data_IF_980886472764
#
_entry.id   IF_980886472764
#
_cell.length_a   1.000
_cell.length_b   1.000
_cell.length_c   1.000
_cell.angle_alpha   90.00
_cell.angle_beta   90.00
_cell.angle_gamma   90.00
#
_symmetry.space_group_name_H-M   'P 1'
#
loop_
_entity.id
_entity.type
_entity.pdbx_description
1 polymer ?
#
# COMPACT_ATOMS: atom_id res chain seq x y z
N UNK A 1 -1.84 -4.47 -44.32
CA UNK A 1 -0.91 -5.72 -43.82
C UNK A 1 0.05 -5.05 -42.80
N UNK A 2 0.14 -5.71 -41.48
CA UNK A 2 1.09 -4.85 -40.50
C UNK A 2 0.84 -3.54 -39.85
N UNK A 3 0.55 -3.09 -39.13
CA UNK A 3 0.65 -3.06 -37.50
C UNK A 3 1.77 -2.12 -36.91
N UNK A 4 1.80 -1.53 -35.95
CA UNK A 4 2.24 -1.15 -34.85
C UNK A 4 1.84 0.04 -34.14
N UNK A 5 1.32 -0.20 -32.89
CA UNK A 5 0.77 0.62 -31.66
C UNK A 5 1.80 1.95 -31.27
N UNK A 6 1.47 3.18 -30.91
CA UNK A 6 1.57 3.54 -30.09
C UNK A 6 1.55 3.31 -29.12
N UNK A 7 2.28 3.40 -28.16
CA UNK A 7 3.09 3.32 -26.80
C UNK A 7 2.29 4.53 -26.04
N UNK A 8 0.84 3.85 -25.16
CA UNK A 8 0.53 4.72 -24.08
C UNK A 8 1.04 3.83 -22.77
N UNK A 9 2.06 4.76 -22.28
CA UNK A 9 1.85 4.48 -20.86
C UNK A 9 1.01 5.38 -20.16
N UNK A 10 -0.42 5.13 -19.59
CA UNK A 10 -0.92 6.08 -18.56
C UNK A 10 -0.71 5.83 -17.13
N UNK A 11 0.33 6.45 -16.21
CA UNK A 11 -0.68 6.95 -15.17
C UNK A 11 -0.70 6.35 -13.74
N UNK A 12 -0.55 4.90 -13.55
CA UNK A 12 -0.63 3.99 -12.58
C UNK A 12 -0.11 4.66 -11.27
N UNK A 13 0.98 5.50 -11.41
CA UNK A 13 1.88 6.52 -10.34
C UNK A 13 0.92 7.22 -9.44
N UNK A 14 0.23 8.29 -10.29
CA UNK A 14 -0.16 9.60 -9.74
C UNK A 14 -1.25 8.99 -8.57
N UNK A 15 -1.92 7.89 -8.04
CA UNK A 15 -3.18 7.83 -7.42
C UNK A 15 -1.87 7.05 -6.04
N UNK A 16 -1.18 6.46 -6.16
CA UNK A 16 -0.55 5.54 -4.87
C UNK A 16 0.32 6.54 -3.83
N UNK A 17 0.33 7.93 -4.02
CA UNK A 17 0.92 9.06 -3.70
C UNK A 17 -0.79 9.73 -2.70
N UNK A 18 -1.63 9.14 -2.97
CA UNK A 18 -3.07 9.61 -2.34
C UNK A 18 -3.69 8.97 -1.12
N UNK A 19 -3.26 7.96 -1.23
CA UNK A 19 -3.15 6.50 0.12
C UNK A 19 -2.47 6.74 0.84
N UNK A 20 -0.83 6.82 0.70
CA UNK A 20 0.34 7.30 0.85
C UNK A 20 0.01 8.54 1.83
N UNK A 21 -0.53 9.34 1.23
CA UNK A 21 -0.80 10.93 1.87
C UNK A 21 -1.72 11.05 2.35
N UNK A 22 -2.98 9.78 2.87
CA UNK A 22 -4.00 10.21 3.69
C UNK A 22 -3.69 9.70 4.74
N UNK A 23 -3.15 8.37 4.52
CA UNK A 23 -2.50 7.36 5.97
C UNK A 23 -1.23 8.36 6.04
N UNK A 24 -0.92 9.54 5.49
CA UNK A 24 -0.03 10.63 6.23
C UNK A 24 -0.41 11.41 6.94
N UNK A 25 -1.82 12.38 6.31
CA UNK A 25 -2.72 13.10 6.34
C UNK A 25 -3.24 13.43 7.76
N UNK A 26 -3.20 12.35 8.54
CA UNK A 26 -3.83 11.58 10.10
C UNK A 26 -2.48 12.43 10.95
N UNK A 27 -1.24 12.66 10.59
CA UNK A 27 -0.33 12.99 11.39
C UNK A 27 0.67 14.41 10.85
N UNK A 28 0.73 14.83 9.71
CA UNK A 28 1.73 15.69 9.54
C UNK A 28 1.20 17.08 8.10
N UNK A 29 0.20 17.51 9.21
CA UNK A 29 0.15 19.14 8.81
C UNK A 29 1.77 20.44 8.66
N UNK A 30 2.44 19.35 9.59
CA UNK A 30 3.88 20.36 9.91
C UNK A 30 4.98 19.70 8.95
N UNK A 31 4.80 19.02 8.23
CA UNK A 31 5.81 18.56 7.69
C UNK A 31 5.89 19.12 5.76
N UNK A 32 4.56 18.92 5.49
CA UNK A 32 4.24 19.62 4.24
C UNK A 32 4.65 21.00 3.70
N UNK A 33 4.85 22.34 5.05
CA UNK A 33 5.60 22.91 4.32
C UNK A 33 7.15 23.08 5.15
N UNK A 34 7.58 21.72 5.61
CA UNK A 34 9.12 21.35 5.60
C UNK A 34 9.13 20.66 4.11
N UNK A 35 8.82 20.44 3.36
CA UNK A 35 9.13 19.24 2.11
C UNK A 35 8.62 20.59 0.83
N UNK A 36 8.36 21.54 1.10
CA UNK A 36 8.06 22.28 -0.06
C UNK A 36 9.43 23.60 -0.38
N UNK A 37 10.04 23.49 1.06
CA UNK A 37 11.40 24.52 1.64
C UNK A 37 12.52 23.59 1.20
N UNK A 38 11.97 22.00 0.87
CA UNK A 38 13.29 21.64 0.26
C UNK A 38 13.31 21.19 -1.08
N UNK A 39 12.27 21.13 -1.75
CA UNK A 39 12.17 21.11 -2.66
C UNK A 39 12.35 22.57 -3.86
N UNK A 40 12.32 23.32 -3.16
CA UNK A 40 12.43 25.32 -3.61
C UNK A 40 14.21 25.22 -3.59
N UNK A 41 15.00 24.39 -3.01
CA UNK A 41 16.53 24.07 -3.14
C UNK A 41 16.82 22.80 -3.00
N UNK A 42 16.38 21.72 -3.72
CA UNK A 42 17.14 20.98 -4.95
C UNK A 42 17.11 21.08 -6.10
N UNK A 43 18.59 21.39 -6.60
CA UNK A 43 18.98 21.49 -7.76
C UNK A 43 18.87 20.24 -8.63
N UNK A 44 18.00 20.37 -10.35
CA UNK A 44 17.73 19.72 -11.15
C UNK A 44 18.90 18.38 -11.99
N UNK A 45 19.97 18.83 -11.47
CA UNK A 45 21.17 18.21 -12.10
C UNK A 45 21.50 16.89 -11.01
N UNK A 46 21.10 16.69 -9.40
CA UNK A 46 21.28 15.77 -8.76
C UNK A 46 20.34 14.60 -9.07
N UNK A 47 19.05 14.52 -10.06
CA UNK A 47 18.19 13.73 -10.16
C UNK A 47 18.62 12.67 -11.22
N UNK A 48 19.14 13.23 -11.85
CA UNK A 48 19.93 12.53 -13.33
C UNK A 48 20.98 11.42 -13.30
N UNK A 49 21.26 11.34 -12.25
CA UNK A 49 22.38 10.65 -11.74
C UNK A 49 22.85 9.08 -10.92
N UNK A 50 21.35 8.60 -11.01
CA UNK A 50 21.68 7.19 -10.19
C UNK A 50 21.54 6.15 -11.39
N UNK A 51 22.68 5.70 -12.26
CA UNK A 51 22.83 5.16 -13.41
C UNK A 51 22.22 3.43 -12.82
N UNK A 52 21.43 2.54 -13.76
CA UNK A 52 20.95 1.19 -13.51
C UNK A 52 21.85 0.77 -12.76
N UNK A 53 23.18 0.51 -13.01
CA UNK A 53 24.45 0.13 -11.96
C UNK A 53 24.58 0.60 -10.58
N UNK A 54 23.96 1.51 -10.63
CA UNK A 54 23.85 2.10 -9.17
C UNK A 54 22.92 1.54 -8.37
N UNK A 55 21.61 1.43 -9.12
CA UNK A 55 20.08 0.80 -8.57
C UNK A 55 21.01 -0.78 -8.44
N UNK A 56 21.15 -1.05 -9.10
CA UNK A 56 21.09 -3.01 -9.01
C UNK A 56 22.28 -3.15 -7.98
N UNK A 57 23.42 -2.26 -7.98
CA UNK A 57 24.79 -2.54 -7.01
C UNK A 57 23.92 -1.90 -5.22
N UNK A 58 23.16 -0.99 -5.14
CA UNK A 58 22.12 -0.71 -3.96
C UNK A 58 21.37 -2.04 -3.59
N UNK A 59 20.61 -2.70 -4.55
CA UNK A 59 19.96 -3.85 -4.49
C UNK A 59 20.71 -4.96 -4.29
N UNK A 60 22.16 -5.25 -4.82
CA UNK A 60 22.91 -5.97 -4.93
C UNK A 60 23.39 -6.27 -2.90
N UNK A 61 23.69 -4.94 -2.50
CA UNK A 61 24.20 -4.42 -1.55
C UNK A 61 23.03 -4.39 0.00
N UNK A 62 21.35 -3.87 -0.74
CA UNK A 62 20.57 -4.50 0.40
C UNK A 62 20.35 -6.69 -0.17
N UNK A 63 20.68 -6.88 -0.69
CA UNK A 63 20.43 -8.23 -0.81
C UNK A 63 21.65 -8.95 0.05
N UNK A 64 22.65 -8.45 0.24
CA UNK A 64 24.32 -8.41 0.47
C UNK A 64 24.55 -7.54 2.14
N UNK A 65 23.63 -6.55 2.54
CA UNK A 65 23.21 -7.04 4.13
C UNK A 65 22.46 -7.87 4.51
N UNK A 66 21.68 -8.50 3.48
CA UNK A 66 21.10 -10.06 4.05
C UNK A 66 22.04 -10.78 3.85
N UNK A 67 23.26 -10.78 3.05
CA UNK A 67 24.43 -12.01 3.09
C UNK A 67 25.22 -12.24 4.23
N UNK A 68 25.46 -11.02 5.13
CA UNK A 68 26.15 -10.92 6.25
C UNK A 68 24.97 -11.35 7.54
N UNK A 69 24.29 -11.89 7.17
CA UNK A 69 23.10 -12.63 7.92
C UNK A 69 21.87 -12.99 7.47
N UNK A 70 22.36 -14.33 6.59
CA UNK A 70 20.96 -15.32 6.23
C UNK A 70 19.97 -15.06 5.92
N UNK A 71 18.82 -14.32 4.71
CA UNK A 71 17.79 -14.25 5.48
C UNK A 71 16.98 -15.20 4.20
N UNK A 72 17.87 -16.49 3.77
CA UNK A 72 17.15 -17.47 2.33
C UNK A 72 16.10 -18.28 3.67
N UNK A 73 15.85 -18.42 4.51
CA UNK A 73 14.68 -18.51 5.97
C UNK A 73 13.97 -18.16 6.68
N UNK A 74 13.23 -17.35 6.45
CA UNK A 74 12.64 -16.63 8.06
C UNK A 74 11.20 -15.57 7.67
N UNK A 75 10.67 -15.86 8.86
CA UNK A 75 9.04 -14.90 8.53
C UNK A 75 9.70 -13.73 9.48
N UNK A 76 9.71 -12.58 8.50
CA UNK A 76 9.91 -11.23 8.94
C UNK A 76 8.00 -10.83 9.26
N UNK A 77 7.87 -10.21 10.44
CA UNK A 77 6.68 -9.80 10.64
C UNK A 77 6.79 -7.74 10.58
N UNK A 78 5.70 -7.38 9.86
CA UNK A 78 5.55 -5.89 9.19
C UNK A 78 4.48 -5.36 10.35
N UNK A 79 4.23 -4.43 11.02
CA UNK A 79 2.79 -3.78 11.81
C UNK A 79 2.89 -2.83 11.39
N UNK A 80 1.58 -2.29 10.83
CA UNK A 80 1.19 -0.67 10.03
C UNK A 80 -0.25 -0.68 10.05
N UNK A 81 -0.69 0.17 8.82
CA UNK A 81 -2.60 0.46 8.95
C UNK A 81 -2.81 -0.10 7.55
N UNK A 82 -4.08 -0.57 7.65
CA UNK A 82 -5.08 -0.67 6.76
C UNK A 82 -5.90 0.60 6.10
N UNK A 83 -6.30 0.76 5.19
CA UNK A 83 -7.53 1.37 5.08
C UNK A 83 -8.38 1.25 3.80
N UNK A 84 -9.45 1.13 4.00
CA UNK A 84 -10.45 1.50 2.90
C UNK A 84 -11.07 3.08 2.66
N UNK A 85 -11.04 3.38 1.41
CA UNK A 85 -11.37 4.81 1.29
C UNK A 85 -12.95 4.48 0.48
N UNK A 86 -14.17 5.15 0.15
CA UNK A 86 -15.06 4.93 -0.14
C UNK A 86 -15.78 6.11 -0.24
N UNK A 87 -15.75 6.47 -2.00
CA UNK A 87 -16.19 8.10 -2.16
C UNK A 87 -17.57 7.81 -1.85
N UNK A 88 -18.32 9.16 -1.21
CA UNK A 88 -19.84 9.30 -0.51
C UNK A 88 -20.00 10.78 -0.96
N UNK A 89 -20.40 10.89 -2.74
CA UNK A 89 -20.79 12.59 -3.41
C UNK A 89 -19.99 13.21 -3.06
N UNK A 90 -19.99 13.91 -2.02
CA UNK A 90 -19.09 15.17 -1.90
C UNK A 90 -17.93 14.71 -0.96
N UNK A 91 -17.74 13.78 -0.20
CA UNK A 91 -17.39 13.09 1.00
C UNK A 91 -16.87 12.06 0.94
N UNK A 92 -15.57 11.83 1.68
CA UNK A 92 -15.10 10.21 1.74
C UNK A 92 -14.86 9.94 2.85
N UNK A 93 -15.78 8.35 3.07
CA UNK A 93 -15.45 7.53 4.13
C UNK A 93 -14.22 7.27 4.20
N UNK A 94 -13.18 7.36 5.40
CA UNK A 94 -12.08 6.35 5.50
C UNK A 94 -12.31 5.44 6.43
N UNK A 95 -12.42 4.03 6.57
CA UNK A 95 -11.97 3.31 7.83
C UNK A 95 -10.66 2.67 7.27
N UNK A 96 -9.99 2.88 8.25
CA UNK A 96 -8.58 2.65 8.70
C UNK A 96 -8.23 1.62 10.09
N UNK A 97 -7.62 0.08 10.07
CA UNK A 97 -7.60 -0.85 10.60
C UNK A 97 -6.16 -1.10 10.94
N UNK A 98 -5.41 -1.11 11.67
CA UNK A 98 -4.34 -1.99 12.36
C UNK A 98 -3.79 -3.11 11.06
N UNK A 99 -2.89 -3.00 10.81
CA UNK A 99 -2.41 -4.48 10.01
C UNK A 99 -1.15 -4.70 10.34
N UNK A 100 -1.29 -6.45 10.80
CA UNK A 100 0.10 -7.15 11.06
C UNK A 100 0.02 -8.18 9.44
N UNK A 101 1.70 -8.37 9.18
CA UNK A 101 1.61 -8.45 7.87
C UNK A 101 2.89 -9.23 7.68
N UNK A 102 2.42 -10.95 7.44
CA UNK A 102 3.75 -11.47 7.83
C UNK A 102 4.32 -12.17 6.90
N UNK A 103 5.72 -11.62 6.50
CA UNK A 103 6.48 -12.41 4.86
C UNK A 103 7.54 -13.51 4.97
N UNK A 104 6.78 -14.51 4.99
CA UNK A 104 7.70 -15.92 4.17
C UNK A 104 8.61 -15.92 3.71
N UNK A 105 9.74 -15.49 3.56
CA UNK A 105 10.62 -15.22 2.52
C UNK A 105 11.31 -17.09 2.30
N UNK A 106 11.56 -17.68 3.19
CA UNK A 106 11.63 -19.32 2.77
C UNK A 106 10.58 -20.11 1.77
N UNK A 107 9.11 -19.75 1.56
CA UNK A 107 8.32 -20.27 1.02
C UNK A 107 7.65 -19.36 -0.34
N UNK A 108 8.14 -17.95 -0.10
CA UNK A 108 7.72 -17.02 -1.33
C UNK A 108 6.31 -16.39 -0.78
N UNK A 109 5.62 -16.81 0.36
CA UNK A 109 4.36 -16.40 1.20
C UNK A 109 4.45 -15.08 1.73
N UNK A 110 3.04 -14.34 1.67
CA UNK A 110 2.78 -12.97 2.35
C UNK A 110 1.26 -13.45 2.85
N UNK A 111 0.73 -13.34 3.89
CA UNK A 111 -0.68 -12.62 4.48
C UNK A 111 -0.79 -11.26 5.47
N UNK A 112 -2.19 -10.86 5.72
CA UNK A 112 -1.86 -9.75 6.18
C UNK A 112 -3.19 -10.14 7.01
N UNK A 113 -3.57 -9.70 8.23
CA UNK A 113 -5.03 -9.50 9.29
C UNK A 113 -4.86 -7.95 9.43
N UNK A 114 -6.01 -7.77 9.53
CA UNK A 114 -6.74 -6.20 9.51
C UNK A 114 -7.63 -6.11 10.74
N UNK A 115 -7.03 -5.46 11.69
CA UNK A 115 -8.03 -5.28 13.16
C UNK A 115 -8.35 -3.91 13.64
N UNK A 116 -9.00 -3.98 14.75
CA UNK A 116 -9.42 -2.67 15.29
C UNK A 116 -9.99 -1.47 14.43
N UNK A 117 -10.51 -1.89 13.47
CA UNK A 117 -11.26 -0.60 12.28
C UNK A 117 -12.03 0.61 13.34
N UNK A 118 -11.69 1.55 12.85
CA UNK A 118 -12.23 3.43 12.87
C UNK A 118 -12.77 3.60 11.32
N UNK A 119 -13.84 4.10 11.59
CA UNK A 119 -14.50 5.01 10.35
C UNK A 119 -14.09 6.39 10.49
N UNK A 120 -14.21 6.92 9.97
CA UNK A 120 -14.34 8.92 9.48
C UNK A 120 -14.63 8.98 8.03
N UNK A 121 -16.01 9.96 8.55
CA UNK A 121 -16.28 11.11 7.17
C UNK A 121 -15.97 12.43 7.26
N UNK A 122 -15.59 13.12 6.75
CA UNK A 122 -15.58 14.55 6.72
C UNK A 122 -16.78 14.96 7.15
N UNK A 123 -16.53 15.63 8.06
CA UNK A 123 -17.45 16.22 9.08
C UNK A 123 -17.40 16.02 10.46
N UNK A 124 -16.92 14.07 10.83
CA UNK A 124 -17.10 13.73 11.66
C UNK A 124 -15.64 13.80 12.93
N UNK A 125 -16.28 14.70 13.96
CA UNK A 125 -14.72 15.16 15.06
C UNK A 125 -14.43 14.32 15.47
N UNK A 126 -14.94 13.03 15.73
CA UNK A 126 -14.17 11.55 16.28
C UNK A 126 -14.62 10.56 15.43
N UNK A 127 -13.69 9.74 15.79
CA UNK A 127 -13.48 8.20 15.03
C UNK A 127 -14.61 7.39 15.65
N UNK A 128 -15.39 6.68 14.92
CA UNK A 128 -16.28 5.36 15.40
C UNK A 128 -15.79 4.16 15.14
N UNK A 129 -15.96 3.20 16.28
CA UNK A 129 -15.95 1.70 15.82
C UNK A 129 -16.72 1.08 14.46
N UNK A 130 -15.79 0.80 13.67
CA UNK A 130 -16.08 -0.40 12.65
C UNK A 130 -16.34 -1.64 13.05
N UNK A 131 -17.24 -2.41 12.60
CA UNK A 131 -16.46 -4.10 13.16
C UNK A 131 -16.74 -5.12 11.71
N UNK A 132 -16.32 -6.14 11.98
CA UNK A 132 -16.18 -7.00 10.57
C UNK A 132 -14.93 -6.94 10.88
N UNK A 133 -14.47 -8.00 9.80
CA UNK A 133 -13.25 -8.65 9.00
C UNK A 133 -12.93 -8.46 8.04
N UNK A 134 -11.46 -7.77 7.29
CA UNK A 134 -11.02 -7.60 5.80
C UNK A 134 -9.81 -8.69 6.15
N UNK A 135 -9.43 -9.87 5.30
CA UNK A 135 -7.90 -10.21 5.03
C UNK A 135 -7.30 -10.49 3.64
N UNK A 136 -5.73 -9.86 3.79
CA UNK A 136 -5.44 -10.67 2.47
C UNK A 136 -5.00 -11.69 2.60
N UNK A 137 -4.95 -12.42 1.74
CA UNK A 137 -4.24 -13.66 1.37
C UNK A 137 -3.89 -14.04 0.16
N UNK A 138 -3.73 -15.56 0.08
CA UNK A 138 -3.03 -15.76 -0.99
C UNK A 138 -1.67 -15.61 -1.52
N UNK A 139 -1.07 -14.47 -0.90
CA UNK A 139 0.06 -13.51 -0.80
C UNK A 139 1.31 -14.44 -1.55
N UNK A 140 1.95 -13.38 -2.81
CA UNK A 140 3.48 -14.54 -3.59
C UNK A 140 3.92 -13.04 -2.95
N UNK A 141 5.44 -13.66 -2.61
CA UNK A 141 6.60 -12.92 -3.01
C UNK A 141 7.08 -12.93 -4.42
N UNK A 142 7.45 -12.08 -4.90
CA UNK A 142 8.14 -12.16 -6.62
C UNK A 142 7.69 -12.53 -7.69
N UNK A 143 6.19 -11.60 -7.53
CA UNK A 143 5.65 -11.44 -8.94
C UNK A 143 5.71 -11.55 -10.18
N UNK A 144 5.65 -11.76 -11.51
CA UNK A 144 5.96 -11.18 -12.77
C UNK A 144 7.23 -10.47 -13.38
N UNK A 145 8.07 -9.69 -12.54
CA UNK A 145 9.04 -8.93 -12.73
C UNK A 145 9.78 -8.52 -11.99
N UNK A 146 9.75 -8.71 -10.77
CA UNK A 146 10.31 -8.28 -9.67
C UNK A 146 10.71 -9.00 -8.25
N UNK A 147 11.81 -9.76 -7.99
CA UNK A 147 11.37 -10.21 -6.42
C UNK A 147 11.06 -9.46 -5.26
N UNK A 148 10.48 -8.09 -5.50
CA UNK A 148 10.32 -7.23 -4.46
C UNK A 148 8.96 -6.81 -4.38
N UNK A 149 8.29 -7.34 -5.10
CA UNK A 149 6.77 -7.47 -5.73
C UNK A 149 5.77 -8.29 -4.77
N UNK A 150 5.00 -7.99 -4.61
CA UNK A 150 4.04 -8.82 -3.63
C UNK A 150 2.54 -8.82 -4.79
N UNK A 151 1.66 -9.86 -4.80
CA UNK A 151 0.61 -9.98 -5.12
C UNK A 151 -0.77 -11.42 -4.46
N UNK A 152 -1.62 -10.74 -4.35
CA UNK A 152 -2.81 -11.46 -3.37
C UNK A 152 -4.39 -10.88 -3.38
N UNK A 153 -4.25 -12.16 -2.75
CA UNK A 153 -6.21 -11.65 -2.43
C UNK A 153 -6.47 -10.41 -1.31
N UNK A 154 -7.69 -9.76 -1.55
CA UNK A 154 -8.48 -9.12 -0.69
C UNK A 154 -9.98 -9.42 -0.70
N UNK A 155 -10.52 -9.61 0.57
CA UNK A 155 -11.32 -10.08 0.63
C UNK A 155 -12.02 -9.72 2.34
N UNK A 156 -13.52 -9.35 2.54
CA UNK A 156 -14.58 -9.28 3.60
C UNK A 156 -15.26 -7.94 3.62
N UNK A 157 -15.74 -7.75 4.51
CA UNK A 157 -16.50 -6.85 4.96
C UNK A 157 -16.86 -6.26 6.23
N UNK A 158 -16.83 -5.27 6.31
CA UNK A 158 -17.09 -4.15 7.33
C UNK A 158 -18.30 -3.70 7.55
N UNK A 159 -18.40 -3.59 9.43
CA UNK A 159 -19.82 -2.76 9.22
C UNK A 159 -19.74 -1.38 10.08
N UNK A 160 -20.20 -0.12 9.30
CA UNK A 160 -20.03 1.24 10.10
C UNK A 160 -20.96 2.56 9.82
N UNK A 161 -21.62 2.30 11.04
CA UNK A 161 -22.96 3.12 11.21
C UNK A 161 -23.98 2.40 10.79
N UNK A 162 -24.01 0.94 10.47
CA UNK A 162 -25.29 0.66 10.28
C UNK A 162 -25.15 0.30 8.67
N UNK A 163 -24.12 0.59 7.57
CA UNK A 163 -23.64 0.30 6.54
C UNK A 163 -22.44 -0.44 6.15
N UNK A 164 -22.93 -1.59 5.24
CA UNK A 164 -22.10 -2.55 5.01
C UNK A 164 -21.18 -2.29 3.95
N UNK A 165 -20.02 -2.50 3.90
CA UNK A 165 -19.01 -2.02 2.90
C UNK A 165 -18.47 -3.06 2.83
N UNK A 166 -17.96 -4.01 1.74
CA UNK A 166 -17.34 -5.46 1.18
C UNK A 166 -16.31 -5.00 0.55
N UNK A 167 -15.14 -5.25 0.61
CA UNK A 167 -13.93 -6.04 -0.82
C UNK A 167 -13.62 -7.18 -1.30
N UNK A 168 -13.43 -7.41 -2.41
CA UNK A 168 -12.78 -8.58 -3.41
C UNK A 168 -12.26 -8.47 -4.29
N UNK A 169 -11.02 -8.75 -4.14
CA UNK A 169 -10.32 -8.20 -5.96
C UNK A 169 -8.79 -8.71 -5.13
N UNK A 170 -7.96 -8.07 -5.73
CA UNK A 170 -6.78 -8.31 -6.32
C UNK A 170 -5.85 -7.23 -5.65
N UNK A 171 -4.85 -7.02 -4.77
CA UNK A 171 -3.97 -6.38 -4.29
C UNK A 171 -2.66 -6.49 -4.92
N UNK A 172 -1.81 -5.51 -5.28
CA UNK A 172 -0.46 -5.53 -5.72
C UNK A 172 -0.07 -4.38 -5.32
N UNK A 173 1.61 -5.07 -4.12
CA UNK A 173 2.27 -4.26 -3.84
C UNK A 173 3.99 -4.36 -3.97
N UNK A 174 4.54 -3.91 -2.96
CA UNK A 174 6.10 -3.88 -3.29
C UNK A 174 6.58 -3.85 -1.65
N UNK A 175 8.44 -4.29 -1.28
CA UNK A 175 8.57 -4.13 -0.25
C UNK A 175 9.67 -2.98 -0.53
N UNK A 176 9.44 -2.08 -0.22
CA UNK A 176 10.54 -0.70 -0.35
C UNK A 176 10.81 -0.38 0.77
N UNK A 177 12.11 0.51 0.92
CA UNK A 177 13.42 0.80 2.46
C UNK A 177 12.79 2.47 2.32
N UNK A 178 11.90 2.91 3.40
CA UNK A 178 11.80 4.31 3.44
C UNK A 178 12.27 4.93 4.88
N UNK A 179 13.01 6.27 4.94
CA UNK A 179 13.80 6.56 6.10
C UNK A 179 14.75 5.32 6.77
N UNK A 180 15.16 4.73 6.25
CA UNK A 180 16.15 3.56 6.79
C UNK A 180 15.21 2.31 7.26
N UNK A 181 14.10 2.75 7.74
CA UNK A 181 13.32 1.16 7.68
C UNK A 181 13.10 0.58 6.52
N UNK A 182 12.92 -0.78 6.83
CA UNK A 182 12.37 -1.66 5.77
C UNK A 182 10.49 -1.66 6.11
N UNK A 183 9.88 -1.58 4.99
CA UNK A 183 8.86 -1.29 5.01
C UNK A 183 7.62 -2.70 3.43
N UNK A 184 6.65 -2.89 3.57
CA UNK A 184 5.83 -3.05 2.67
C UNK A 184 4.68 -2.62 2.54
N UNK A 185 3.88 -2.54 1.31
CA UNK A 185 2.57 -1.91 0.96
C UNK A 185 1.89 -2.33 0.08
N UNK A 186 0.72 -2.51 -0.49
CA UNK A 186 -0.20 -3.04 -1.22
C UNK A 186 -1.22 -2.26 -1.28
N UNK A 187 -2.08 -2.05 -2.82
CA UNK A 187 -2.85 -1.10 -2.78
C UNK A 187 -3.94 -2.22 -3.75
N UNK A 188 -5.29 -2.14 -4.01
CA UNK A 188 -6.40 -2.85 -4.91
C UNK A 188 -6.09 -2.36 -6.42
N UNK A 189 -5.86 -3.30 -7.02
CA UNK A 189 -5.99 -3.22 -8.91
C UNK A 189 -7.61 -2.69 -9.23
N UNK A 190 -7.58 -1.86 -9.24
CA UNK A 190 -8.96 -1.30 -10.08
C UNK A 190 -9.44 -1.62 -10.78
N UNK A 191 -8.70 -2.63 -11.40
CA UNK A 191 -9.72 -3.46 -12.84
C UNK A 191 -9.87 -5.02 -12.40
N UNK A 192 -9.61 -5.19 -11.22
CA UNK A 192 -9.28 -6.64 -10.41
C UNK A 192 -9.97 -6.40 -8.81
N UNK A 193 -10.67 -5.65 -8.43
CA UNK A 193 -11.31 -5.26 -7.46
C UNK A 193 -12.28 -4.65 -7.27
N UNK A 194 -13.32 -5.11 -6.84
CA UNK A 194 -14.61 -4.69 -6.34
C UNK A 194 -15.08 -4.19 -4.87
N UNK A 195 -15.22 -2.78 -4.51
CA UNK A 195 -15.03 -2.47 -3.21
C UNK A 195 -16.96 -2.33 -3.57
N UNK A 196 -18.58 -2.59 -2.34
CA UNK A 196 -19.36 -2.06 -2.86
C UNK A 196 -19.70 -1.49 -1.20
N UNK A 197 -21.17 -1.39 -1.21
CA UNK A 197 -21.55 -0.91 -0.23
C UNK A 197 -23.17 -0.82 -0.36
N UNK A 198 -23.33 -1.55 0.98
CA UNK A 198 -24.73 -1.96 1.03
C UNK A 198 -25.09 -3.82 -0.56
N UNK A 199 -24.15 -3.80 -0.69
CA UNK A 199 -24.38 -4.51 -2.17
C UNK A 199 -24.32 -3.89 -3.35
N UNK A 200 -23.95 -2.59 -3.61
CA UNK A 200 -23.74 -1.76 -4.41
C UNK A 200 -22.48 -1.57 -4.82
N UNK A 201 -22.09 -1.40 -6.13
CA UNK A 201 -20.27 -1.19 -6.24
C UNK A 201 -20.18 0.62 -6.22
N UNK A 202 -19.29 0.46 -5.56
CA UNK A 202 -19.02 2.14 -5.01
C UNK A 202 -17.60 2.06 -6.21
N UNK A 203 -17.81 3.04 -7.08
CA UNK A 203 -16.72 3.64 -8.25
C UNK A 203 -15.83 4.33 -7.38
N UNK A 204 -14.39 4.18 -7.70
CA UNK A 204 -13.88 4.77 -7.57
C UNK A 204 -13.11 4.60 -5.99
N UNK A 205 -13.60 3.31 -5.22
CA UNK A 205 -13.07 3.35 -4.38
C UNK A 205 -11.91 2.24 -4.13
N UNK A 206 -11.10 2.31 -3.15
CA UNK A 206 -9.92 1.88 -2.78
C UNK A 206 -9.56 1.13 -1.88
N UNK A 207 -8.72 0.14 -1.80
CA UNK A 207 -8.35 -0.68 -0.25
C UNK A 207 -7.11 -0.65 -0.39
N UNK A 208 -5.85 -0.28 0.75
CA UNK A 208 -4.63 -0.68 1.12
C UNK A 208 -3.92 -0.96 2.32
N UNK A 209 -2.80 -1.24 2.03
CA UNK A 209 -2.27 -1.07 3.84
C UNK A 209 -1.13 -1.34 3.39
N UNK A 210 -0.12 -0.65 4.40
CA UNK A 210 1.50 -0.31 4.94
C UNK A 210 1.83 -1.03 6.22
N UNK A 211 2.92 -1.33 6.30
CA UNK A 211 3.77 -1.42 7.21
C UNK A 211 5.17 -1.54 7.54
N UNK A 212 5.81 -1.26 8.97
CA UNK A 212 6.94 -1.40 8.39
C UNK A 212 7.44 -2.38 9.49
N UNK A 213 8.88 -2.87 9.93
CA UNK A 213 9.32 -4.12 10.37
C UNK A 213 8.88 -3.74 12.19
N UNK A 214 8.63 -4.78 12.82
CA UNK A 214 8.16 -4.97 13.74
C UNK A 214 9.41 -5.20 14.98
N UNK A 215 10.17 -3.46 15.56
CA UNK A 215 11.25 -3.45 16.42
C UNK A 215 11.30 -4.39 17.63
#
# INVERSE_FOLDING_TARGET
>A
MLRFAPLLLPLALANCGAILASIELAGRVDEAERLEALIATADESDLAAISDDEINQRRANALQGIADGNPDAGMVRYNGQAAMEVPQGNNTLILSGLATIDANFANDTISADFSDWLGYNDGDTLANTASGDVVFSNGVIGDEDAASNISGDVNGTLTFKGDEYSVDGVIDGQFATFQGSEGVGGVTLDDQTTITMNGEVVPDAQFGFAGEIAD
#
